data_IF_773002672082
#
_entry.id   IF_773002672082
#
_cell.length_a   1.000
_cell.length_b   1.000
_cell.length_c   1.000
_cell.angle_alpha   90.00
_cell.angle_beta   90.00
_cell.angle_gamma   90.00
#
_symmetry.space_group_name_H-M   'P 1'
#
loop_
_entity.id
_entity.type
_entity.pdbx_description
1 polymer ?
#
# COMPACT_ATOMS: atom_id res chain seq x y z
N UNK A 1 84.68 28.63 5.49
CA UNK A 1 83.51 29.54 5.38
C UNK A 1 82.97 28.68 3.94
N UNK A 2 83.04 28.60 2.43
CA UNK A 2 82.51 27.75 1.85
C UNK A 2 82.11 26.44 2.51
N UNK A 3 82.41 25.82 2.88
CA UNK A 3 81.88 24.61 2.84
C UNK A 3 80.54 24.57 4.10
N UNK A 4 80.36 25.71 4.65
CA UNK A 4 79.27 26.24 5.65
C UNK A 4 78.31 26.19 4.87
N UNK A 5 78.74 27.73 4.35
CA UNK A 5 77.71 28.14 3.09
C UNK A 5 77.37 27.06 1.99
N UNK A 6 77.60 25.93 1.90
CA UNK A 6 77.32 25.30 1.00
C UNK A 6 76.31 23.78 1.89
N UNK A 7 76.50 23.62 2.90
CA UNK A 7 76.04 22.87 4.06
C UNK A 7 74.44 23.46 4.01
N UNK A 8 74.29 24.72 4.45
CA UNK A 8 73.59 25.77 5.14
C UNK A 8 72.65 25.68 3.62
N UNK A 9 73.10 25.95 2.14
CA UNK A 9 72.26 25.79 1.34
C UNK A 9 71.96 24.21 1.00
N UNK A 10 72.69 23.60 1.17
CA UNK A 10 71.89 22.11 0.64
C UNK A 10 71.05 21.68 2.23
N UNK A 11 71.20 22.01 3.32
CA UNK A 11 69.61 21.98 4.12
C UNK A 11 68.83 22.69 3.69
N UNK A 12 69.02 24.18 2.94
CA UNK A 12 67.77 24.97 2.62
C UNK A 12 67.14 24.38 1.23
N UNK A 13 67.55 23.81 0.39
CA UNK A 13 67.01 22.75 -0.63
C UNK A 13 66.73 21.29 -0.62
N UNK A 14 67.08 20.76 0.32
CA UNK A 14 66.36 19.69 0.84
C UNK A 14 65.05 19.49 0.55
N UNK A 15 64.09 20.31 1.28
CA UNK A 15 62.62 19.72 1.69
C UNK A 15 62.10 20.10 0.36
N UNK A 16 62.83 21.49 -0.64
CA UNK A 16 62.16 21.73 -1.93
C UNK A 16 62.34 20.16 -2.99
N UNK A 17 64.00 19.58 -2.87
CA UNK A 17 64.08 18.77 -4.03
C UNK A 17 63.31 17.47 -3.29
N UNK A 18 62.81 17.37 -2.06
CA UNK A 18 61.64 16.12 -1.92
C UNK A 18 60.52 16.24 -2.16
N UNK A 19 60.12 17.61 -2.21
CA UNK A 19 58.47 17.92 -2.80
C UNK A 19 58.94 17.85 -4.34
N UNK A 20 59.87 18.06 -4.96
CA UNK A 20 59.87 18.20 -6.12
C UNK A 20 59.94 16.55 -6.65
N UNK A 21 60.66 15.59 -6.18
CA UNK A 21 60.55 14.14 -6.37
C UNK A 21 59.33 13.61 -6.20
N UNK A 22 58.43 13.97 -4.79
CA UNK A 22 56.98 14.08 -4.86
C UNK A 22 55.74 14.16 -5.50
N UNK A 23 56.59 15.56 -6.60
CA UNK A 23 55.41 15.79 -7.79
C UNK A 23 55.88 15.32 -8.63
N UNK A 24 57.18 15.02 -9.03
CA UNK A 24 57.74 13.92 -10.08
C UNK A 24 56.86 12.54 -9.54
N UNK A 25 57.25 12.10 -9.05
CA UNK A 25 56.18 10.66 -8.48
C UNK A 25 55.00 11.06 -8.85
N UNK A 26 54.14 11.97 -8.30
CA UNK A 26 52.85 11.99 -8.10
C UNK A 26 52.49 11.85 -10.06
N UNK A 27 52.97 12.64 -10.83
CA UNK A 27 53.05 13.35 -11.95
C UNK A 27 53.32 12.13 -12.95
N UNK A 28 54.10 11.14 -12.52
CA UNK A 28 54.43 9.92 -13.43
C UNK A 28 52.95 9.09 -13.29
N UNK A 29 52.91 8.95 -12.03
CA UNK A 29 51.56 8.05 -11.69
C UNK A 29 49.93 8.71 -12.18
N UNK A 30 50.27 10.11 -12.47
CA UNK A 30 48.83 10.21 -13.05
C UNK A 30 48.90 10.16 -14.58
N UNK A 31 50.48 10.28 -15.03
CA UNK A 31 50.22 9.80 -17.01
C UNK A 31 50.13 8.46 -17.66
N UNK A 32 50.50 7.63 -15.99
CA UNK A 32 50.43 6.21 -16.71
C UNK A 32 48.71 5.34 -16.47
N UNK A 33 48.34 6.30 -15.49
CA UNK A 33 46.84 6.38 -15.41
C UNK A 33 46.27 6.63 -16.45
N UNK A 34 46.48 7.72 -17.33
CA UNK A 34 45.88 8.98 -18.21
C UNK A 34 46.10 7.93 -19.57
N UNK A 35 47.39 6.93 -19.94
CA UNK A 35 47.99 6.25 -20.69
C UNK A 35 46.62 4.71 -20.72
N UNK A 36 46.66 4.38 -19.18
CA UNK A 36 45.82 3.32 -19.85
C UNK A 36 44.45 3.30 -19.87
N UNK A 37 43.63 4.80 -19.81
CA UNK A 37 42.19 4.89 -19.91
C UNK A 37 42.41 5.53 -21.52
N UNK A 38 43.28 6.26 -22.21
CA UNK A 38 43.28 6.38 -23.72
C UNK A 38 43.35 5.00 -24.29
N UNK A 39 44.10 4.08 -23.48
CA UNK A 39 44.41 2.61 -24.18
C UNK A 39 42.95 2.05 -24.26
N UNK A 40 42.64 1.94 -23.28
CA UNK A 40 41.23 1.72 -22.92
C UNK A 40 40.17 1.98 -23.56
N UNK A 41 40.11 3.57 -23.92
CA UNK A 41 39.26 4.28 -25.00
C UNK A 41 39.66 3.67 -26.88
N UNK A 42 40.59 3.68 -26.84
CA UNK A 42 41.39 3.10 -28.39
C UNK A 42 40.43 2.00 -28.10
N UNK A 43 40.42 0.76 -27.39
CA UNK A 43 39.88 -0.69 -27.55
C UNK A 43 38.29 -0.34 -27.96
N UNK A 44 38.06 0.36 -27.04
CA UNK A 44 36.22 0.56 -27.18
C UNK A 44 36.04 1.42 -28.30
N UNK A 45 36.50 2.75 -28.77
CA UNK A 45 36.35 2.90 -30.41
C UNK A 45 36.22 2.38 -31.45
N UNK A 46 37.97 1.11 -31.71
CA UNK A 46 38.31 0.40 -32.13
C UNK A 46 36.80 -0.56 -32.34
N UNK A 47 36.54 -0.97 -31.57
CA UNK A 47 34.93 -2.40 -31.06
C UNK A 47 33.84 -1.18 -32.15
N UNK A 48 33.77 0.21 -31.62
CA UNK A 48 32.72 0.95 -32.27
C UNK A 48 32.53 1.12 -33.58
N UNK A 49 33.77 0.89 -34.30
CA UNK A 49 33.91 1.70 -35.61
C UNK A 49 33.70 0.09 -36.63
N UNK A 50 34.12 -0.84 -35.91
CA UNK A 50 33.63 -2.11 -36.58
C UNK A 50 32.23 -2.63 -36.38
N UNK A 51 31.56 -1.95 -35.03
CA UNK A 51 29.92 -2.17 -35.38
C UNK A 51 29.50 -1.42 -36.05
N UNK A 52 30.10 -0.04 -36.35
CA UNK A 52 29.01 0.86 -37.37
C UNK A 52 29.60 0.43 -39.02
N UNK A 53 30.92 -0.31 -39.16
CA UNK A 53 31.46 -0.55 -40.37
C UNK A 53 30.25 -1.71 -40.80
N UNK A 54 29.88 -2.80 -39.83
CA UNK A 54 28.98 -4.17 -39.80
C UNK A 54 27.58 -3.06 -40.14
N UNK A 55 26.85 -1.89 -39.84
CA UNK A 55 25.82 -1.44 -40.12
C UNK A 55 26.00 -0.57 -41.40
N UNK A 56 27.28 -0.08 -41.65
CA UNK A 56 26.83 0.82 -42.65
C UNK A 56 26.62 0.00 -44.33
N UNK A 57 26.99 -1.54 -43.93
CA UNK A 57 26.78 -2.14 -45.39
C UNK A 57 25.51 -3.34 -45.68
N UNK A 58 24.40 -2.54 -44.53
CA UNK A 58 23.34 -3.23 -44.80
C UNK A 58 22.40 -2.82 -45.19
N UNK A 59 21.62 -3.33 -46.81
CA UNK A 59 20.79 -2.50 -47.71
C UNK A 59 19.78 -2.31 -46.95
N UNK A 60 18.96 -1.31 -47.35
CA UNK A 60 17.80 -0.51 -46.75
C UNK A 60 16.58 -1.25 -46.35
N UNK A 61 16.45 -2.67 -47.07
CA UNK A 61 15.15 -3.24 -47.10
C UNK A 61 15.10 -4.28 -45.55
N UNK A 62 16.51 -4.48 -45.04
CA UNK A 62 16.26 -4.62 -43.34
C UNK A 62 16.04 -3.89 -42.75
N UNK A 63 16.17 -2.72 -42.87
CA UNK A 63 15.68 -1.68 -41.75
C UNK A 63 14.57 -1.25 -41.46
N UNK A 64 13.62 -1.55 -42.91
CA UNK A 64 11.67 -1.89 -43.14
C UNK A 64 11.52 -3.03 -42.37
N UNK A 65 11.71 -3.66 -42.62
CA UNK A 65 11.01 -5.34 -41.66
C UNK A 65 11.52 -5.05 -40.20
N UNK A 66 12.82 -4.54 -40.09
CA UNK A 66 12.95 -4.45 -38.31
C UNK A 66 12.36 -3.03 -37.62
N UNK A 67 11.74 -2.61 -38.59
CA UNK A 67 11.08 -1.18 -38.12
C UNK A 67 9.08 -1.46 -37.76
N UNK A 68 8.76 -2.45 -38.70
CA UNK A 68 7.73 -3.17 -38.17
C UNK A 68 8.06 -3.91 -37.87
N UNK A 69 8.80 -4.96 -36.89
CA UNK A 69 8.60 -5.98 -35.90
C UNK A 69 9.09 -4.99 -35.04
N UNK A 70 9.59 -3.76 -34.50
CA UNK A 70 9.42 -3.10 -33.82
C UNK A 70 8.38 -2.20 -33.50
N UNK A 71 7.89 -1.60 -34.52
CA UNK A 71 5.69 -1.28 -34.33
C UNK A 71 5.44 -2.18 -33.85
N UNK A 72 4.88 -3.70 -33.98
CA UNK A 72 4.75 -4.96 -33.91
C UNK A 72 4.70 -5.05 -32.39
N UNK A 73 5.71 -5.38 -31.90
CA UNK A 73 6.40 -5.35 -30.83
C UNK A 73 6.23 -4.56 -29.61
N UNK A 74 6.03 -3.01 -30.46
CA UNK A 74 5.36 -1.41 -29.36
C UNK A 74 3.74 -1.82 -29.10
N UNK A 75 3.23 -2.33 -30.10
CA UNK A 75 1.78 -2.82 -30.39
C UNK A 75 1.36 -3.96 -29.55
N UNK A 76 2.36 -5.06 -29.40
CA UNK A 76 2.18 -6.12 -28.76
C UNK A 76 2.43 -5.62 -27.48
N UNK A 77 3.49 -4.80 -26.70
CA UNK A 77 3.85 -4.08 -25.49
C UNK A 77 2.55 -3.17 -24.96
N UNK A 78 1.93 -2.50 -26.09
CA UNK A 78 0.80 -1.99 -25.49
C UNK A 78 -0.61 -2.36 -25.28
N UNK A 79 -0.53 -3.58 -26.15
CA UNK A 79 -1.69 -4.82 -26.38
C UNK A 79 -1.48 -5.40 -24.33
N UNK A 80 -0.13 -5.65 -24.42
CA UNK A 80 0.09 -6.11 -23.26
C UNK A 80 0.00 -5.44 -21.72
N UNK A 81 0.16 -4.14 -22.29
CA UNK A 81 -0.02 -2.85 -21.24
C UNK A 81 -1.49 -2.87 -21.37
N UNK A 82 -2.71 -3.07 -22.65
CA UNK A 82 -3.76 -2.49 -22.27
C UNK A 82 -4.52 -3.91 -21.43
N UNK A 83 -4.05 -5.00 -21.86
CA UNK A 83 -4.35 -6.45 -21.53
C UNK A 83 -4.29 -6.29 -20.07
N UNK A 84 -2.48 -5.89 -18.67
CA UNK A 84 -1.99 -5.53 -17.87
C UNK A 84 -2.86 -4.01 -17.51
N UNK A 85 -3.73 -2.97 -18.10
CA UNK A 85 -4.63 -2.27 -17.57
C UNK A 85 -5.67 -2.49 -17.91
N UNK A 86 -5.92 -3.49 -18.32
CA UNK A 86 -7.84 -4.16 -18.03
C UNK A 86 -7.67 -5.07 -16.85
N UNK A 87 -6.71 -5.94 -17.06
CA UNK A 87 -6.18 -6.75 -15.43
C UNK A 87 -6.00 -5.78 -14.54
N UNK A 88 -5.16 -4.60 -14.87
CA UNK A 88 -5.19 -3.73 -13.12
C UNK A 88 -6.71 -3.18 -12.54
N UNK A 89 -6.51 -4.22 -11.59
CA UNK A 89 -7.41 -3.74 -10.74
C UNK A 89 -8.41 -4.67 -10.17
N UNK A 90 -8.55 -5.44 -9.91
CA UNK A 90 -8.99 -6.03 -8.70
C UNK A 90 -8.01 -5.72 -7.78
N UNK A 91 -7.70 -3.96 -7.33
CA UNK A 91 -7.40 -4.10 -6.37
C UNK A 91 -7.65 -4.87 -4.69
N UNK A 92 -7.21 -6.27 -4.42
CA UNK A 92 -7.29 -6.30 -3.29
C UNK A 92 -6.88 -5.20 -2.28
N UNK A 93 -8.18 -4.24 -1.68
CA UNK A 93 -8.43 -3.33 -0.87
C UNK A 93 -7.48 -3.21 -0.30
N UNK A 94 -6.63 -1.98 -0.36
CA UNK A 94 -5.90 -1.70 0.86
C UNK A 94 -6.32 -1.28 1.94
N UNK A 95 -7.07 -1.91 2.65
CA UNK A 95 -7.77 -2.12 3.90
C UNK A 95 -6.71 -1.14 4.98
N UNK A 96 -5.81 -1.71 4.78
CA UNK A 96 -4.83 -1.33 5.68
C UNK A 96 -4.22 0.69 5.82
N UNK A 97 -4.58 1.11 4.26
CA UNK A 97 -4.48 2.56 3.77
C UNK A 97 -5.93 3.24 3.76
N UNK A 98 -7.17 2.53 3.76
CA UNK A 98 -8.20 3.20 3.52
C UNK A 98 -9.09 3.38 4.72
N UNK A 99 -9.76 4.38 4.78
CA UNK A 99 -10.90 5.04 5.95
C UNK A 99 -12.06 4.61 5.36
N UNK A 100 -13.23 4.42 6.13
CA UNK A 100 -14.33 4.54 5.61
C UNK A 100 -15.30 5.77 6.27
N UNK A 101 -16.09 6.19 5.56
CA UNK A 101 -16.41 7.66 6.22
C UNK A 101 -18.37 7.93 5.79
N UNK A 102 -19.02 7.13 7.10
CA UNK A 102 -20.63 6.91 6.99
C UNK A 102 -21.53 8.39 8.02
N UNK A 103 -22.64 8.28 7.12
CA UNK A 103 -23.49 9.35 7.92
C UNK A 103 -23.94 10.19 6.63
N UNK A 104 -22.89 10.10 5.59
CA UNK A 104 -23.54 11.44 4.49
C UNK A 104 -24.69 11.41 3.69
N UNK A 105 -25.89 10.55 4.32
CA UNK A 105 -26.73 10.43 3.29
C UNK A 105 -27.75 11.68 2.67
N UNK A 106 -27.04 12.94 3.36
CA UNK A 106 -28.21 14.28 2.72
C UNK A 106 -27.14 14.11 1.37
N UNK A 107 -26.27 13.53 0.81
CA UNK A 107 -24.95 13.87 -0.33
C UNK A 107 -25.41 13.33 -1.27
N UNK A 108 -25.61 13.87 -2.45
CA UNK A 108 -26.15 13.13 -3.39
C UNK A 108 -25.22 12.34 -4.38
N UNK A 109 -24.34 12.56 -4.36
CA UNK A 109 -23.41 11.68 -4.93
C UNK A 109 -22.04 11.48 -4.33
N UNK A 110 -21.15 10.34 -5.22
CA UNK A 110 -19.50 10.61 -4.16
C UNK A 110 -18.89 11.55 -4.75
N UNK A 111 -18.78 12.62 -5.78
CA UNK A 111 -18.36 13.32 -6.24
C UNK A 111 -18.62 14.84 -4.92
N UNK A 112 -19.80 14.66 -4.21
CA UNK A 112 -20.14 15.64 -3.58
C UNK A 112 -19.19 15.45 -2.42
N UNK A 113 -19.45 14.10 -1.60
CA UNK A 113 -18.77 13.36 -0.62
C UNK A 113 -17.49 13.41 -0.72
N UNK A 114 -16.85 13.38 -1.89
CA UNK A 114 -15.30 13.45 -2.02
C UNK A 114 -15.24 15.22 -1.89
N UNK A 115 -15.57 16.17 -2.33
CA UNK A 115 -15.32 17.25 -2.41
C UNK A 115 -15.37 17.78 -0.41
N UNK A 116 -16.93 17.03 0.28
CA UNK A 116 -16.79 17.40 1.39
C UNK A 116 -15.90 16.50 2.37
N UNK A 117 -15.43 15.54 1.90
CA UNK A 117 -14.47 14.92 2.55
C UNK A 117 -13.04 16.07 2.75
N UNK A 118 -12.78 16.40 1.51
CA UNK A 118 -11.71 16.65 1.13
C UNK A 118 -11.18 18.19 1.81
N UNK A 119 -12.90 19.43 1.97
CA UNK A 119 -12.78 20.61 2.82
C UNK A 119 -12.64 20.37 4.08
N UNK A 120 -13.40 19.27 4.80
CA UNK A 120 -12.82 18.96 6.15
C UNK A 120 -12.01 18.65 6.19
N UNK A 121 -11.13 17.24 5.29
CA UNK A 121 -9.42 17.06 6.21
C UNK A 121 -8.74 18.16 6.06
N UNK A 122 -9.32 19.35 5.30
CA UNK A 122 -8.01 20.59 4.51
C UNK A 122 -8.45 21.31 6.28
N UNK A 123 -9.88 21.82 6.32
CA UNK A 123 -9.58 22.46 7.36
C UNK A 123 -9.27 21.96 8.91
N UNK A 124 -9.39 20.62 8.76
CA UNK A 124 -8.69 19.95 10.43
C UNK A 124 -7.24 19.60 10.02
N UNK A 125 -6.43 20.44 9.72
CA UNK A 125 -5.42 20.01 8.78
C UNK A 125 -4.80 18.79 8.77
N UNK A 126 -5.59 17.88 8.43
CA UNK A 126 -5.00 16.32 8.36
C UNK A 126 -4.44 16.23 7.20
N UNK A 127 -3.98 14.78 7.24
CA UNK A 127 -3.65 14.32 5.44
C UNK A 127 -4.57 14.18 4.83
N UNK A 128 -4.17 14.42 3.69
CA UNK A 128 -5.21 14.44 2.84
C UNK A 128 -5.65 12.70 2.16
N UNK A 129 -6.50 12.50 1.26
CA UNK A 129 -6.55 11.28 0.59
C UNK A 129 -5.99 10.98 -0.69
N UNK A 130 -5.52 10.21 -1.33
CA UNK A 130 -4.93 10.50 -2.45
C UNK A 130 -5.85 10.01 -3.47
N UNK A 131 -7.33 9.32 -3.18
CA UNK A 131 -8.58 8.99 -3.96
C UNK A 131 -9.55 8.51 -2.95
N UNK A 132 -10.77 8.99 -3.47
CA UNK A 132 -11.93 8.38 -2.84
C UNK A 132 -12.97 7.02 -4.04
N UNK A 133 -13.69 6.23 -3.03
CA UNK A 133 -13.96 5.08 -4.24
C UNK A 133 -15.42 5.05 -2.85
N UNK A 134 -16.70 4.37 -3.72
CA UNK A 134 -17.92 3.36 -3.34
C UNK A 134 -17.53 1.35 -3.67
N UNK A 135 -18.15 1.12 -2.60
CA UNK A 135 -18.05 -0.38 -3.15
C UNK A 135 -19.54 -0.51 -3.96
N UNK A 136 -20.41 0.37 -3.83
CA UNK A 136 -22.20 -0.24 -4.16
C UNK A 136 -22.07 0.45 -5.69
N UNK A 137 -22.75 -0.03 -6.38
CA UNK A 137 -23.88 0.61 -7.60
C UNK A 137 -24.07 2.11 -7.32
N UNK A 138 -24.60 2.37 -5.96
CA UNK A 138 -25.46 3.39 -5.52
C UNK A 138 -24.59 4.24 -4.60
N UNK A 139 -24.55 5.61 -4.43
CA UNK A 139 -24.14 5.93 -3.21
C UNK A 139 -25.58 5.58 -2.30
N UNK A 140 -24.73 5.54 -1.38
CA UNK A 140 -25.59 5.41 0.17
C UNK A 140 -25.09 5.60 1.57
N UNK A 141 -24.66 7.10 1.11
CA UNK A 141 -23.86 7.95 2.51
C UNK A 141 -22.54 7.33 2.99
N UNK A 142 -21.97 6.19 2.03
CA UNK A 142 -20.56 5.72 2.64
C UNK A 142 -19.32 6.06 1.39
N UNK A 143 -18.90 6.36 2.07
CA UNK A 143 -17.31 6.86 1.20
C UNK A 143 -15.81 5.95 1.78
N UNK A 144 -15.02 5.75 0.76
CA UNK A 144 -14.09 5.00 1.09
C UNK A 144 -13.20 5.97 0.54
N UNK A 145 -12.15 6.13 1.71
CA UNK A 145 -10.91 7.32 1.24
C UNK A 145 -9.24 6.44 1.21
N UNK A 146 -8.50 6.60 0.40
CA UNK A 146 -7.39 6.00 0.15
C UNK A 146 -6.60 6.80 0.75
N UNK A 147 -5.10 6.81 1.56
CA UNK A 147 -4.19 7.46 1.98
C UNK A 147 -2.99 6.81 1.65
N UNK A 148 -1.76 7.82 1.46
CA UNK A 148 -0.49 7.14 0.97
C UNK A 148 -0.35 5.98 2.10
N UNK A 149 -0.81 6.72 3.47
CA UNK A 149 -0.03 5.19 5.01
C UNK A 149 -0.73 5.00 5.57
N UNK A 150 -0.89 3.84 6.33
CA UNK A 150 -1.69 3.82 7.49
C UNK A 150 -1.76 4.87 8.29
N UNK A 151 -0.44 5.72 8.71
CA UNK A 151 -0.56 6.16 9.97
C UNK A 151 -1.32 7.82 9.31
N UNK A 152 -1.44 7.72 8.12
CA UNK A 152 -1.96 9.17 7.37
C UNK A 152 -3.58 9.22 7.92
N UNK A 153 -3.91 7.85 7.54
CA UNK A 153 -5.23 7.51 7.56
C UNK A 153 -5.52 6.95 8.95
N UNK A 154 -5.02 6.75 9.89
CA UNK A 154 -5.30 6.66 11.36
C UNK A 154 -5.40 8.10 12.12
N UNK A 155 -4.40 8.80 11.29
CA UNK A 155 -4.34 10.31 12.04
C UNK A 155 -5.61 10.91 11.48
N UNK A 156 -6.04 10.74 9.87
CA UNK A 156 -7.75 11.50 9.56
C UNK A 156 -9.09 11.00 10.28
N UNK A 157 -9.04 9.42 10.47
CA UNK A 157 -9.64 9.04 11.61
C UNK A 157 -10.08 9.65 12.69
N UNK A 158 -8.26 9.91 14.01
CA UNK A 158 -8.81 10.31 14.84
C UNK A 158 -9.28 11.61 14.77
N UNK A 159 -9.01 12.62 13.86
CA UNK A 159 -9.02 13.98 13.20
C UNK A 159 -10.65 13.86 13.45
N UNK A 160 -10.86 13.26 12.30
CA UNK A 160 -12.43 13.12 12.04
C UNK A 160 -13.27 12.68 13.59
N UNK A 161 -13.03 11.80 13.94
CA UNK A 161 -13.67 11.65 15.36
C UNK A 161 -13.99 12.55 16.64
N UNK A 162 -13.06 13.40 16.61
CA UNK A 162 -12.61 14.47 17.62
C UNK A 162 -13.42 15.78 17.48
N UNK A 163 -13.60 15.77 16.07
CA UNK A 163 -14.41 16.68 15.38
C UNK A 163 -16.02 16.74 15.47
N UNK A 164 -16.40 15.82 16.19
CA UNK A 164 -18.02 15.83 16.15
C UNK A 164 -18.72 16.10 15.31
N UNK A 165 -18.22 16.10 14.23
CA UNK A 165 -18.84 16.33 12.69
C UNK A 165 -20.48 15.90 12.70
N UNK A 166 -20.83 16.32 11.75
CA UNK A 166 -22.37 16.58 11.86
C UNK A 166 -22.61 17.79 10.33
N UNK A 167 -23.32 16.35 9.39
CA UNK A 167 -24.07 16.75 8.16
C UNK A 167 -25.31 16.85 8.17
N UNK A 168 -26.50 17.74 7.75
CA UNK A 168 -27.94 17.02 7.87
C UNK A 168 -28.57 16.40 9.18
N UNK A 169 -28.09 16.91 10.33
CA UNK A 169 -28.43 16.58 11.43
C UNK A 169 -28.11 14.95 12.12
N UNK A 170 -27.41 14.11 10.80
CA UNK A 170 -26.98 13.13 10.85
C UNK A 170 -25.23 13.55 11.64
N UNK A 171 -24.91 12.77 12.69
CA UNK A 171 -23.60 12.53 13.35
C UNK A 171 -22.44 11.65 11.93
N UNK A 172 -21.54 12.45 11.37
CA UNK A 172 -20.19 11.82 10.91
C UNK A 172 -19.52 11.06 11.98
N UNK A 173 -19.11 9.59 11.10
CA UNK A 173 -18.37 8.84 11.89
C UNK A 173 -17.18 8.37 10.86
N UNK A 174 -16.14 7.82 11.04
CA UNK A 174 -15.06 7.85 10.39
C UNK A 174 -14.55 6.53 11.26
N UNK A 175 -13.54 5.21 10.25
CA UNK A 175 -13.56 3.90 10.91
C UNK A 175 -12.11 3.64 9.76
N UNK A 176 -11.58 2.27 10.03
CA UNK A 176 -10.59 1.56 8.98
C UNK A 176 -11.46 1.29 8.65
N UNK A 177 -11.17 0.58 7.25
CA UNK A 177 -11.64 -0.28 6.60
C UNK A 177 -11.38 -1.22 6.71
N UNK A 178 -11.87 -2.57 7.33
CA UNK A 178 -11.37 -3.64 7.48
C UNK A 178 -11.84 -4.86 6.99
N UNK A 179 -11.02 -5.90 6.31
CA UNK A 179 -11.56 -7.04 5.73
C UNK A 179 -12.25 -7.93 6.08
N UNK A 180 -12.97 -8.47 5.43
CA UNK A 180 -14.75 -8.83 5.42
C UNK A 180 -14.89 -9.47 6.57
N UNK A 181 -13.54 -10.61 6.95
CA UNK A 181 -13.04 -11.36 7.86
C UNK A 181 -13.27 -10.67 9.37
N UNK A 182 -12.23 -9.92 9.37
CA UNK A 182 -11.89 -8.82 10.32
C UNK A 182 -13.72 -8.15 11.00
N UNK A 183 -14.40 -7.52 10.05
CA UNK A 183 -15.62 -7.10 10.18
C UNK A 183 -16.61 -8.10 10.49
N UNK A 184 -16.50 -9.33 9.88
CA UNK A 184 -17.43 -10.74 10.60
C UNK A 184 -17.08 -10.96 11.93
N UNK A 185 -16.24 -11.02 12.68
CA UNK A 185 -15.24 -11.14 13.89
C UNK A 185 -16.23 -9.74 14.60
N UNK A 186 -15.81 -8.76 13.74
CA UNK A 186 -15.98 -7.57 15.12
C UNK A 186 -17.64 -7.30 15.10
N UNK A 187 -18.39 -7.29 14.24
CA UNK A 187 -19.52 -7.45 14.45
C UNK A 187 -20.33 -8.48 15.61
N UNK A 188 -19.82 -9.58 15.57
CA UNK A 188 -19.89 -10.54 16.25
C UNK A 188 -19.64 -9.83 17.75
N UNK A 189 -18.35 -10.03 18.22
CA UNK A 189 -17.78 -9.84 19.23
C UNK A 189 -18.55 -7.93 20.00
N UNK A 190 -18.68 -6.97 19.25
CA UNK A 190 -19.36 -6.22 19.53
C UNK A 190 -21.05 -6.67 19.86
N UNK A 191 -21.72 -7.06 19.33
CA UNK A 191 -23.01 -7.90 19.44
C UNK A 191 -22.94 -8.48 21.00
N UNK A 192 -22.32 -9.71 20.81
CA UNK A 192 -21.80 -10.21 22.16
C UNK A 192 -21.29 -9.24 23.52
N UNK A 193 -20.43 -8.16 23.13
CA UNK A 193 -20.09 -7.38 24.50
C UNK A 193 -21.45 -7.01 24.61
N UNK A 194 -22.60 -6.18 24.09
CA UNK A 194 -23.79 -5.54 24.24
C UNK A 194 -24.42 -6.60 24.72
N UNK A 195 -24.66 -7.74 24.59
CA UNK A 195 -25.76 -8.59 24.86
C UNK A 195 -25.02 -9.13 26.61
N UNK A 196 -23.84 -9.02 26.58
CA UNK A 196 -23.36 -9.32 28.09
C UNK A 196 -24.04 -8.28 28.74
N UNK A 197 -23.95 -7.20 27.74
CA UNK A 197 -24.04 -5.61 29.27
C UNK A 197 -25.79 -5.75 29.14
N UNK A 198 -26.70 -6.28 28.47
CA UNK A 198 -27.92 -6.64 28.78
C UNK A 198 -28.50 -7.76 30.11
N UNK A 199 -27.15 -8.57 30.12
CA UNK A 199 -27.41 -9.53 31.53
C UNK A 199 -26.84 -8.99 32.54
N UNK A 200 -26.15 -7.84 32.81
CA UNK A 200 -25.75 -7.07 33.77
C UNK A 200 -23.99 -7.43 34.08
N UNK A 201 -22.97 -7.41 32.95
CA UNK A 201 -22.07 -7.44 32.71
C UNK A 201 -21.52 -5.50 32.32
N UNK A 202 -20.31 -5.71 33.11
CA UNK A 202 -20.04 -4.34 33.34
C UNK A 202 -19.39 -3.61 32.16
N UNK A 203 -19.98 -2.61 31.16
CA UNK A 203 -19.64 -2.48 29.90
C UNK A 203 -17.81 -2.43 29.85
N UNK A 204 -17.52 -1.56 30.86
CA UNK A 204 -15.60 -1.33 31.32
C UNK A 204 -15.26 -2.20 31.62
N UNK A 205 -15.76 -3.76 32.58
CA UNK A 205 -15.16 -4.79 32.62
C UNK A 205 -14.48 -5.25 31.25
N UNK A 206 -15.40 -5.33 30.11
CA UNK A 206 -14.89 -5.67 28.97
C UNK A 206 -14.41 -5.43 27.81
N UNK A 207 -13.12 -6.39 27.48
CA UNK A 207 -12.24 -5.44 26.31
C UNK A 207 -12.24 -6.30 25.21
N UNK A 208 -12.08 -5.88 24.09
CA UNK A 208 -11.57 -6.76 22.89
C UNK A 208 -10.70 -6.27 22.58
N UNK A 209 -9.63 -7.16 21.68
CA UNK A 209 -8.31 -6.82 21.18
C UNK A 209 -8.49 -6.28 19.98
N UNK A 210 -7.82 -5.54 19.45
CA UNK A 210 -7.30 -4.54 18.09
C UNK A 210 -7.58 -5.55 17.25
N UNK A 211 -7.41 -7.08 16.82
CA UNK A 211 -7.51 -7.74 16.10
C UNK A 211 -8.78 -8.56 15.85
N UNK A 212 -9.39 -8.33 16.87
CA UNK A 212 -10.97 -8.75 17.01
C UNK A 212 -11.28 -9.99 17.25
N UNK A 213 -10.14 -10.75 17.78
CA UNK A 213 -10.15 -12.09 17.29
C UNK A 213 -10.77 -12.83 19.02
N UNK A 214 -10.63 -11.89 20.00
CA UNK A 214 -11.01 -12.43 21.32
C UNK A 214 -11.72 -11.68 22.21
N UNK A 215 -12.61 -11.39 23.12
CA UNK A 215 -13.29 -11.05 24.40
C UNK A 215 -12.72 -11.46 25.68
N UNK A 216 -12.23 -10.46 26.32
CA UNK A 216 -12.40 -10.40 27.54
C UNK A 216 -13.18 -10.11 28.51
N UNK A 217 -14.14 -10.14 30.13
CA UNK A 217 -14.28 -9.89 30.91
C UNK A 217 -13.65 -10.12 31.99
N UNK A 218 -12.84 -8.70 32.51
CA UNK A 218 -11.91 -8.48 33.74
C UNK A 218 -10.59 -8.82 32.97
N UNK A 219 -9.61 -10.35 34.24
CA UNK A 219 -8.98 -11.10 33.39
C UNK A 219 -9.13 -12.19 32.31
N UNK A 220 -10.38 -12.70 32.82
CA UNK A 220 -10.65 -13.71 32.01
C UNK A 220 -11.53 -13.94 30.21
N UNK A 221 -10.48 -14.98 29.78
CA UNK A 221 -10.99 -14.56 28.26
C UNK A 221 -12.41 -15.49 28.34
N UNK A 222 -13.09 -14.38 27.61
CA UNK A 222 -14.37 -15.02 27.16
C UNK A 222 -14.63 -16.25 26.27
N UNK A 223 -14.57 -15.78 24.59
CA UNK A 223 -14.02 -16.17 23.83
C UNK A 223 -13.12 -15.80 22.70
N UNK A 224 -12.38 -16.60 22.46
CA UNK A 224 -11.53 -16.76 21.02
C UNK A 224 -12.12 -16.85 19.61
N UNK A 225 -11.94 -16.51 19.00
CA UNK A 225 -12.78 -16.15 17.08
C UNK A 225 -11.63 -16.87 16.44
N UNK A 226 -12.05 -17.90 15.65
CA UNK A 226 -11.31 -17.63 13.95
C UNK A 226 -12.52 -18.15 12.84
N UNK A 227 -11.61 -18.09 11.70
CA UNK A 227 -12.46 -18.38 10.59
C UNK A 227 -11.93 -19.35 9.80
N UNK A 228 -12.58 -20.38 9.76
CA UNK A 228 -11.99 -21.59 8.96
C UNK A 228 -13.46 -22.16 8.11
N UNK A 229 -12.63 -22.14 6.69
CA UNK A 229 -13.68 -22.78 5.57
C UNK A 229 -14.80 -21.59 5.62
N UNK A 230 -14.70 -19.92 5.87
CA UNK A 230 -15.70 -18.92 5.51
C UNK A 230 -17.08 -19.43 6.58
N UNK A 231 -16.29 -20.16 7.96
CA UNK A 231 -17.29 -20.00 8.94
C UNK A 231 -16.70 -19.39 10.00
N UNK A 232 -17.44 -18.49 11.36
CA UNK A 232 -17.09 -18.44 12.49
C UNK A 232 -16.75 -19.37 13.05
N UNK A 233 -15.57 -19.32 13.55
CA UNK A 233 -15.59 -20.67 14.99
C UNK A 233 -15.42 -19.79 16.32
N UNK A 234 -16.11 -20.58 17.30
CA UNK A 234 -16.09 -19.42 18.49
C UNK A 234 -15.43 -20.60 19.44
N UNK A 235 -14.62 -20.42 20.10
CA UNK A 235 -13.48 -21.05 20.89
C UNK A 235 -13.92 -20.30 22.34
N UNK A 236 -14.82 -21.08 23.33
CA UNK A 236 -15.44 -20.32 24.35
C UNK A 236 -14.17 -20.84 25.44
N UNK A 237 -13.98 -20.19 26.73
CA UNK A 237 -13.57 -20.51 27.76
C UNK A 237 -14.69 -21.53 28.70
N UNK A 238 -13.93 -22.27 29.47
CA UNK A 238 -14.91 -23.60 30.00
C UNK A 238 -15.80 -22.99 30.79
N UNK A 239 -15.77 -22.18 31.87
CA UNK A 239 -17.05 -21.62 32.71
C UNK A 239 -18.30 -21.18 31.17
N UNK A 240 -17.34 -20.69 30.10
CA UNK A 240 -18.69 -20.14 28.96
C UNK A 240 -19.20 -21.21 28.74
N UNK A 241 -18.33 -21.71 28.14
CA UNK A 241 -18.60 -23.40 27.40
C UNK A 241 -20.16 -24.35 28.49
N UNK A 242 -20.01 -24.36 29.52
CA UNK A 242 -20.58 -25.05 30.16
C UNK A 242 -21.80 -24.28 30.50
N UNK A 243 -22.13 -22.94 30.44
CA UNK A 243 -22.91 -22.28 30.63
C UNK A 243 -24.39 -22.27 29.37
N UNK A 244 -24.77 -23.57 29.71
CA UNK A 244 -26.17 -24.30 28.66
C UNK A 244 -26.98 -22.70 28.28
N UNK A 245 -27.66 -21.72 29.47
CA UNK A 245 -28.47 -21.16 28.97
C UNK A 245 -27.85 -20.13 28.25
N UNK A 246 -26.60 -19.26 28.55
CA UNK A 246 -26.01 -18.83 27.70
C UNK A 246 -25.58 -19.38 26.14
N UNK A 247 -25.24 -20.27 25.88
CA UNK A 247 -24.57 -21.27 24.53
C UNK A 247 -26.07 -21.82 23.72
N UNK A 248 -27.10 -22.02 24.64
CA UNK A 248 -28.29 -22.20 23.98
C UNK A 248 -28.99 -20.79 23.94
N UNK A 249 -28.72 -19.94 24.14
CA UNK A 249 -29.45 -18.43 23.90
C UNK A 249 -29.41 -18.04 22.52
N UNK A 250 -30.82 -17.59 22.15
CA UNK A 250 -31.52 -16.77 20.76
C UNK A 250 -30.26 -15.91 20.34
N UNK A 251 -30.40 -15.13 21.14
CA UNK A 251 -29.41 -14.06 20.93
C UNK A 251 -27.93 -14.57 20.33
N UNK A 252 -27.83 -15.26 21.00
CA UNK A 252 -26.35 -15.83 20.60
C UNK A 252 -25.83 -16.40 19.24
N UNK A 253 -27.19 -17.48 18.77
CA UNK A 253 -27.16 -17.67 17.41
C UNK A 253 -27.47 -16.71 16.52
N UNK A 254 -28.53 -15.92 16.56
CA UNK A 254 -28.22 -14.92 15.64
C UNK A 254 -27.25 -13.93 15.47
N UNK A 255 -26.42 -13.68 16.30
CA UNK A 255 -25.19 -12.93 16.45
C UNK A 255 -24.22 -13.69 15.98
N UNK A 256 -23.95 -15.31 15.77
CA UNK A 256 -23.19 -16.13 14.78
C UNK A 256 -23.92 -16.00 13.36
N UNK A 257 -24.89 -16.20 13.25
CA UNK A 257 -25.81 -16.14 12.28
C UNK A 257 -25.68 -15.18 11.11
N UNK A 258 -25.88 -13.89 11.80
CA UNK A 258 -25.43 -12.43 10.97
C UNK A 258 -24.12 -12.57 10.81
N UNK A 259 -23.46 -12.72 11.45
CA UNK A 259 -21.55 -12.84 11.34
C UNK A 259 -21.19 -13.69 9.75
N UNK A 260 -22.10 -15.25 10.18
CA UNK A 260 -21.60 -15.95 8.91
C UNK A 260 -22.34 -15.39 7.72
N UNK A 261 -23.28 -15.23 7.79
CA UNK A 261 -23.84 -14.64 6.55
C UNK A 261 -23.12 -13.15 6.13
N UNK A 262 -22.30 -12.58 6.34
CA UNK A 262 -21.29 -11.83 6.24
C UNK A 262 -20.23 -12.33 5.41
N UNK A 263 -19.75 -13.12 5.76
CA UNK A 263 -18.70 -14.40 5.63
C UNK A 263 -19.32 -14.72 3.88
N UNK A 264 -20.28 -15.18 4.11
CA UNK A 264 -21.18 -15.82 2.83
C UNK A 264 -20.81 -15.31 0.95
N UNK A 265 -21.76 -13.79 1.68
CA UNK A 265 -22.03 -12.70 0.92
C UNK A 265 -20.80 -12.40 -0.36
N UNK A 266 -19.20 -12.74 0.14
CA UNK A 266 -18.17 -12.75 -0.41
C UNK A 266 -18.15 -13.69 -1.67
N UNK A 267 -18.88 -14.98 -1.03
CA UNK A 267 -18.79 -16.10 -2.00
C UNK A 267 -19.70 -15.32 -3.04
N UNK A 268 -20.84 -15.51 -2.94
CA UNK A 268 -21.74 -15.23 -4.07
C UNK A 268 -21.17 -13.79 -5.04
N UNK A 269 -20.54 -12.99 -4.40
CA UNK A 269 -19.97 -11.68 -5.30
C UNK A 269 -19.17 -12.00 -5.94
N UNK A 270 -18.13 -12.99 -6.01
CA UNK A 270 -17.19 -13.10 -6.53
C UNK A 270 -17.36 -14.01 -8.05
N UNK A 271 -18.76 -14.50 -8.05
CA UNK A 271 -19.23 -15.36 -9.16
C UNK A 271 -20.03 -14.11 -10.42
N UNK A 272 -20.10 -12.69 -10.09
CA UNK A 272 -20.74 -12.23 -10.94
C UNK A 272 -20.21 -11.05 -11.86
N UNK A 273 -18.48 -11.98 -12.27
CA UNK A 273 -18.06 -11.40 -13.35
C UNK A 273 -18.30 -11.30 -14.70
N UNK A 274 -19.08 -10.19 -15.45
CA UNK A 274 -20.34 -11.05 -16.62
C UNK A 274 -19.20 -9.95 -17.66
N UNK A 275 -18.70 -11.35 -18.04
CA UNK A 275 -17.55 -11.23 -19.41
C UNK A 275 -18.38 -11.21 -20.76
N UNK A 276 -18.84 -10.03 -20.86
CA UNK A 276 -19.53 -10.05 -22.48
C UNK A 276 -19.01 -9.10 -23.52
N UNK A 277 -18.22 -10.08 -23.67
CA UNK A 277 -17.32 -10.07 -25.12
C UNK A 277 -18.36 -9.79 -26.18
N UNK A 278 -18.82 -8.98 -26.27
CA UNK A 278 -19.57 -8.99 -27.52
C UNK A 278 -18.58 -8.73 -29.09
N UNK A 279 -18.36 -9.97 -29.69
CA UNK A 279 -17.55 -10.27 -31.24
C UNK A 279 -18.78 -9.03 -31.61
N UNK A 280 -19.18 -8.23 -32.30
CA UNK A 280 -19.27 -7.73 -33.21
C UNK A 280 -18.60 -7.92 -34.97
N UNK A 281 -19.27 -9.15 -35.41
CA UNK A 281 -18.83 -9.26 -36.58
C UNK A 281 -20.27 -9.46 -38.01
N UNK A 282 -20.45 -8.32 -38.64
CA UNK A 282 -20.69 -8.30 -40.07
C UNK A 282 -21.20 -7.21 -40.12
#
# INVERSE_FOLDING_TARGET
MANIVRNEIQRALAPMNEKLDHIQTSLGQKVEDIEHTVSAQGVRLEKLEQRVAEIGDTPRTILSDRSLDLEGKVQELQSQLASLKSSELAVQPDHARTMVVGGLDSLSSVQDATKWLTQKLSSLSSPPHIGTYMKSQEFRGLLFAKFKSSVDRDTAVALLRSAELHESGKRIWATQDLPLQKRAQKVFLMGLKWQLGEWGFMKRDMEMNDSYDRLKVGEGVVVSLSIKAQQLECQWSDEWARWAEFQNSPELHQLITRANEMLQKDITNKGKGKSKGGRGTA
#
